data_IF_748364766221
#
_entry.id   IF_748364766221
#
_cell.length_a   1.000
_cell.length_b   1.000
_cell.length_c   1.000
_cell.angle_alpha   90.00
_cell.angle_beta   90.00
_cell.angle_gamma   90.00
#
_symmetry.space_group_name_H-M   'P 1'
#
loop_
_entity.id
_entity.type
_entity.pdbx_description
1 polymer ?
#
# COMPACT_ATOMS: atom_id res chain seq x y z
N UNK A 1 3.23 0.06 -27.85
CA UNK A 1 2.03 -0.05 -26.79
C UNK A 1 1.56 0.88 -26.95
N UNK A 2 0.27 1.71 -27.33
CA UNK A 2 -0.46 2.79 -27.02
C UNK A 2 -0.07 3.43 -25.79
N UNK A 3 0.57 4.73 -25.28
CA UNK A 3 0.50 4.89 -24.10
C UNK A 3 -0.52 6.51 -24.29
N UNK A 4 -1.32 6.21 -22.74
CA UNK A 4 -2.39 7.68 -22.87
C UNK A 4 -1.75 8.27 -21.68
N UNK A 5 -1.95 9.57 -22.01
CA UNK A 5 -1.44 10.48 -21.21
C UNK A 5 -2.29 11.43 -20.59
N UNK A 6 -1.99 11.53 -18.85
CA UNK A 6 -3.10 12.11 -17.94
C UNK A 6 -3.52 13.76 -18.65
N UNK A 7 -4.48 13.63 -18.55
CA UNK A 7 -4.80 15.26 -18.81
C UNK A 7 -4.27 16.39 -17.67
N UNK A 8 -4.05 15.87 -15.96
CA UNK A 8 -3.68 16.68 -15.02
C UNK A 8 -2.38 17.03 -14.90
N UNK A 9 -1.70 15.83 -15.55
CA UNK A 9 0.32 16.05 -15.24
C UNK A 9 0.49 15.38 -16.59
N UNK A 10 1.96 15.47 -17.00
CA UNK A 10 2.78 14.85 -18.12
C UNK A 10 2.90 13.24 -17.90
N UNK A 11 2.65 12.42 -16.68
CA UNK A 11 2.43 11.38 -16.55
C UNK A 11 1.71 10.25 -17.63
N UNK A 12 2.43 9.66 -18.41
CA UNK A 12 2.07 8.70 -19.44
C UNK A 12 1.74 7.53 -19.51
N UNK A 13 0.97 6.73 -18.79
CA UNK A 13 0.45 5.52 -18.79
C UNK A 13 -0.02 4.29 -19.67
N UNK A 14 0.07 2.95 -19.49
CA UNK A 14 0.10 1.79 -20.53
C UNK A 14 -1.18 1.90 -20.88
N UNK A 15 -2.16 2.06 -20.48
CA UNK A 15 -3.73 1.46 -20.23
C UNK A 15 -4.43 2.69 -19.76
N UNK A 16 -5.61 2.61 -20.24
CA UNK A 16 -7.11 3.40 -19.82
C UNK A 16 -7.30 3.29 -18.68
N UNK A 17 -7.22 1.80 -18.28
CA UNK A 17 -7.56 1.14 -16.60
C UNK A 17 -5.91 2.03 -15.52
N UNK A 18 -5.23 2.44 -16.45
CA UNK A 18 -4.04 2.72 -15.39
C UNK A 18 -4.11 4.09 -15.13
N UNK A 19 -4.46 4.70 -16.63
CA UNK A 19 -4.95 6.09 -16.22
C UNK A 19 -6.05 6.53 -14.97
N UNK A 20 -7.15 5.83 -15.69
CA UNK A 20 -8.20 6.06 -14.40
C UNK A 20 -7.61 5.86 -12.96
N UNK A 21 -6.67 4.64 -12.41
CA UNK A 21 -6.18 4.44 -11.56
C UNK A 21 -5.30 5.73 -10.83
N UNK A 22 -4.31 6.12 -12.08
CA UNK A 22 -3.36 7.32 -12.06
C UNK A 22 -4.06 8.82 -11.38
N UNK A 23 -5.34 8.86 -12.16
CA UNK A 23 -6.32 9.83 -11.73
C UNK A 23 -6.45 10.02 -10.57
N UNK A 24 -7.25 8.66 -10.12
CA UNK A 24 -7.89 8.61 -8.77
C UNK A 24 -6.83 8.74 -7.80
N UNK A 25 -5.70 8.32 -7.61
CA UNK A 25 -4.63 8.21 -6.45
C UNK A 25 -3.99 9.05 -6.70
N UNK A 26 -3.97 9.90 -7.78
CA UNK A 26 -2.65 11.05 -7.51
C UNK A 26 -3.22 12.54 -8.04
N UNK A 27 -4.39 12.49 -8.33
CA UNK A 27 -5.22 14.03 -8.51
C UNK A 27 -6.11 13.76 -7.65
N UNK A 28 -7.26 12.71 -7.17
CA UNK A 28 -8.47 12.81 -6.47
C UNK A 28 -8.02 12.55 -4.79
N UNK A 29 -8.53 13.24 -3.94
CA UNK A 29 -8.41 12.82 -2.29
C UNK A 29 -9.52 12.36 -1.78
N UNK A 30 -10.39 11.40 -2.67
CA UNK A 30 -11.40 10.39 -2.65
C UNK A 30 -10.43 9.67 -1.71
N UNK A 31 -10.90 9.19 -0.39
CA UNK A 31 -10.34 7.87 0.22
C UNK A 31 -11.49 7.10 0.50
N UNK A 32 -11.63 6.11 -0.65
CA UNK A 32 -13.76 5.52 -0.86
C UNK A 32 -13.25 4.05 0.38
N UNK A 33 -11.48 3.94 0.91
CA UNK A 33 -11.68 3.10 1.76
C UNK A 33 -11.43 3.43 3.29
N UNK A 34 -12.38 3.17 3.91
CA UNK A 34 -12.14 4.15 5.25
C UNK A 34 -12.19 2.76 6.67
N UNK A 35 -11.27 2.71 7.26
CA UNK A 35 -11.26 1.57 8.39
C UNK A 35 -12.34 2.01 9.58
N UNK A 36 -12.87 0.86 9.55
CA UNK A 36 -14.12 1.12 10.86
C UNK A 36 -13.35 0.80 12.07
N UNK A 37 -11.97 0.78 12.75
CA UNK A 37 -11.51 0.59 13.56
C UNK A 37 -11.14 2.13 14.36
N UNK A 38 -11.05 2.75 12.82
CA UNK A 38 -10.78 4.38 13.40
C UNK A 38 -11.43 5.14 12.02
N UNK A 39 -10.91 6.84 11.93
CA UNK A 39 -10.82 7.58 11.55
C UNK A 39 -10.32 7.60 9.87
N UNK A 40 -9.59 6.70 9.74
CA UNK A 40 -8.43 6.88 8.70
C UNK A 40 -9.60 6.29 7.51
N UNK A 41 -8.52 6.79 6.09
CA UNK A 41 -9.53 7.20 5.23
C UNK A 41 -8.10 6.47 3.86
N UNK A 42 -8.45 5.55 3.25
CA UNK A 42 -7.42 4.73 1.80
C UNK A 42 -7.90 5.42 0.85
N UNK A 43 -7.01 4.81 -0.02
CA UNK A 43 -7.26 5.61 -1.79
C UNK A 43 -7.35 3.78 -2.25
N UNK A 44 -7.14 3.16 -2.05
CA UNK A 44 -7.29 1.08 -2.12
C UNK A 44 -7.44 0.24 -0.65
N UNK A 45 -8.22 -0.65 -1.47
CA UNK A 45 -8.09 -1.93 -0.32
C UNK A 45 -7.04 -2.58 0.50
N UNK A 46 -6.06 -2.26 -0.26
CA UNK A 46 -4.57 -3.43 -0.29
C UNK A 46 -3.70 -2.16 0.99
N UNK A 47 -4.08 -1.17 1.00
CA UNK A 47 -3.55 -0.13 2.24
C UNK A 47 -4.41 -0.01 3.57
N UNK A 48 -5.75 -0.40 2.89
CA UNK A 48 -6.61 -0.21 4.09
C UNK A 48 -6.51 -1.40 4.79
N UNK A 49 -6.03 -2.68 3.87
CA UNK A 49 -5.67 -3.75 4.81
C UNK A 49 -4.64 -3.97 5.46
N UNK A 50 -3.51 -3.41 4.97
CA UNK A 50 -2.41 -3.40 6.02
C UNK A 50 -2.27 -2.17 7.23
N UNK A 51 -3.22 -1.54 6.95
CA UNK A 51 -3.46 -0.16 8.27
C UNK A 51 -4.28 -1.37 9.35
N UNK A 52 -5.48 -1.98 8.81
CA UNK A 52 -6.21 -2.77 9.94
C UNK A 52 -5.22 -3.91 10.52
N UNK A 53 -4.05 -4.27 10.08
CA UNK A 53 -3.33 -5.18 10.57
C UNK A 53 -2.65 -4.33 11.91
N UNK A 54 -2.38 -2.90 11.66
CA UNK A 54 -1.52 -2.46 13.17
C UNK A 54 -2.60 -2.26 13.64
N UNK A 55 -4.15 -2.04 13.62
CA UNK A 55 -4.99 -2.38 15.08
C UNK A 55 -5.14 -3.39 15.81
N UNK A 56 -4.27 -4.89 15.06
CA UNK A 56 -4.28 -5.87 15.81
C UNK A 56 -2.97 -5.99 16.72
N UNK A 57 -2.71 -5.73 17.37
CA UNK A 57 -1.78 -5.54 18.69
C UNK A 57 -1.35 -7.28 18.65
N UNK A 58 -1.56 -7.71 17.67
CA UNK A 58 -0.90 -9.13 17.45
C UNK A 58 0.80 -8.80 17.51
N UNK A 59 1.28 -9.92 18.54
CA UNK A 59 3.12 -9.96 18.34
C UNK A 59 3.57 -9.35 17.08
N UNK A 60 4.70 -8.28 17.04
CA UNK A 60 5.54 -8.11 16.44
C UNK A 60 6.04 -9.26 15.93
N UNK A 61 6.09 -9.28 13.95
CA UNK A 61 6.46 -10.47 13.34
C UNK A 61 8.14 -10.45 13.33
N UNK A 62 8.81 -11.08 14.14
CA UNK A 62 9.92 -11.72 14.35
C UNK A 62 10.64 -12.59 12.57
N UNK A 63 11.81 -11.78 12.23
CA UNK A 63 12.63 -12.43 11.88
C UNK A 63 12.88 -14.29 12.23
N UNK A 64 12.48 -15.30 11.63
CA UNK A 64 13.43 -16.62 11.98
C UNK A 64 14.78 -16.49 11.64
N UNK A 65 15.31 -16.26 10.70
CA UNK A 65 16.59 -15.93 11.02
C UNK A 65 17.63 -16.30 11.86
N UNK A 66 18.19 -17.24 12.53
CA UNK A 66 19.53 -16.99 13.42
C UNK A 66 20.26 -16.32 13.41
N UNK A 67 20.31 -15.24 14.56
CA UNK A 67 20.56 -14.31 14.56
C UNK A 67 20.55 -13.13 13.97
N UNK A 68 19.49 -12.75 13.16
CA UNK A 68 18.78 -11.67 12.93
C UNK A 68 18.56 -10.70 13.61
N UNK A 69 17.77 -10.55 14.47
CA UNK A 69 16.84 -10.40 15.39
C UNK A 69 16.17 -9.35 15.00
N UNK A 70 15.58 -9.34 14.28
CA UNK A 70 14.51 -8.86 12.76
C UNK A 70 13.51 -8.71 13.47
N UNK A 71 12.26 -7.37 13.91
CA UNK A 71 10.75 -7.54 14.36
C UNK A 71 10.42 -6.42 13.84
N UNK A 72 9.23 -6.42 13.16
CA UNK A 72 8.14 -5.84 12.74
C UNK A 72 6.71 -5.41 13.09
N UNK A 73 6.17 -4.45 13.17
CA UNK A 73 4.63 -4.51 13.17
C UNK A 73 3.90 -4.71 11.95
N UNK A 74 4.39 -5.23 10.94
CA UNK A 74 3.83 -5.80 9.70
C UNK A 74 4.18 -6.64 8.72
N UNK A 75 3.85 -7.67 8.56
CA UNK A 75 4.22 -8.53 7.97
C UNK A 75 4.78 -8.19 6.64
N UNK A 76 4.37 -7.37 6.21
CA UNK A 76 4.93 -6.63 4.49
C UNK A 76 6.37 -6.26 5.27
N UNK A 77 6.68 -5.89 6.32
CA UNK A 77 7.90 -4.81 6.32
C UNK A 77 8.89 -6.38 6.31
N UNK A 78 8.69 -7.78 7.66
CA UNK A 78 9.31 -8.60 7.23
C UNK A 78 9.55 -9.83 6.26
N UNK A 79 8.26 -9.37 5.54
CA UNK A 79 8.63 -10.00 3.94
C UNK A 79 9.24 -8.68 3.43
N UNK A 80 9.69 -7.86 3.05
CA UNK A 80 10.88 -7.51 2.25
C UNK A 80 11.97 -7.36 2.69
N UNK A 81 12.09 -7.39 4.13
CA UNK A 81 13.51 -7.91 4.88
C UNK A 81 13.78 -9.14 4.08
N UNK A 82 13.01 -10.34 3.89
CA UNK A 82 13.35 -12.14 3.81
C UNK A 82 13.86 -11.38 2.23
N UNK A 83 13.39 -10.42 1.63
CA UNK A 83 13.79 -10.38 -0.35
C UNK A 83 15.31 -9.32 -0.09
N UNK A 84 15.61 -9.06 1.26
CA UNK A 84 17.30 -8.31 0.94
C UNK A 84 18.32 -8.60 1.69
N UNK A 85 17.61 -9.66 3.12
CA UNK A 85 18.25 -10.47 3.96
C UNK A 85 19.45 -11.28 2.80
#
# INVERSE_FOLDING_TARGET
VTRVTCPLCDTACASISSLKAHIRFRHCDERPFRCQLCASGFKNAYDLHKHVETHNDSDAYSCDVEGCGFTSRTLQTLKWHYKRA
#
